data_IF_793436898339
#
_entry.id   IF_793436898339
#
_cell.length_a   1.000
_cell.length_b   1.000
_cell.length_c   1.000
_cell.angle_alpha   90.00
_cell.angle_beta   90.00
_cell.angle_gamma   90.00
#
_symmetry.space_group_name_H-M   'P 1'
#
loop_
_entity.id
_entity.type
_entity.pdbx_description
1 polymer ?
#
# COMPACT_ATOMS: atom_id res chain seq x y z
N UNK A 1 11.91 1.29 -15.61
CA UNK A 1 10.49 0.26 -16.29
C UNK A 1 9.34 0.11 -15.41
N UNK A 2 8.51 1.01 -15.60
CA UNK A 2 7.21 1.08 -14.95
C UNK A 2 6.71 0.29 -14.86
N UNK A 3 6.49 -0.50 -14.24
CA UNK A 3 5.54 -2.18 -14.66
C UNK A 3 4.18 -1.58 -15.04
N UNK A 4 3.34 -2.19 -15.94
CA UNK A 4 1.89 -1.40 -16.18
C UNK A 4 0.83 -1.87 -15.10
N UNK A 5 0.59 -0.67 -14.80
CA UNK A 5 -0.77 -1.05 -13.89
C UNK A 5 -1.35 -1.80 -13.70
N UNK A 6 -1.11 -3.16 -13.01
CA UNK A 6 -2.28 -3.88 -12.92
C UNK A 6 -3.84 -3.53 -12.92
N UNK A 7 -4.85 -4.02 -13.42
CA UNK A 7 -6.14 -4.00 -12.99
C UNK A 7 -6.71 -4.16 -11.60
N UNK A 8 -5.88 -4.64 -11.26
CA UNK A 8 -6.71 -5.21 -9.49
C UNK A 8 -5.60 -4.49 -8.01
N UNK A 9 -4.13 -3.41 -9.00
CA UNK A 9 -3.84 -3.00 -8.01
C UNK A 9 -4.80 -1.38 -7.45
N UNK A 10 -4.46 -1.31 -5.83
CA UNK A 10 -5.01 -0.24 -5.50
C UNK A 10 -3.90 0.74 -4.83
N UNK A 11 -4.14 2.10 -4.52
CA UNK A 11 -3.74 2.81 -3.94
C UNK A 11 -3.72 2.52 -2.33
N UNK A 12 -2.40 2.45 -1.67
CA UNK A 12 -2.36 2.08 -0.34
C UNK A 12 -1.48 3.38 0.39
N UNK A 13 -2.00 3.95 1.81
CA UNK A 13 -1.37 4.86 2.09
C UNK A 13 -1.13 5.06 3.65
N UNK A 14 -0.08 4.62 4.09
CA UNK A 14 0.31 4.53 5.36
C UNK A 14 0.44 5.52 5.60
N UNK A 15 0.26 5.57 7.03
CA UNK A 15 0.38 6.88 8.29
C UNK A 15 0.73 6.44 9.43
N UNK A 16 1.98 6.67 10.01
CA UNK A 16 3.18 6.10 11.02
C UNK A 16 2.48 7.19 12.49
N UNK A 17 1.90 6.86 13.83
CA UNK A 17 1.50 7.56 14.30
C UNK A 17 2.58 8.57 14.88
N UNK A 18 3.77 7.48 15.36
CA UNK A 18 4.99 7.95 15.92
C UNK A 18 6.02 8.78 14.57
N UNK A 19 6.29 9.83 14.46
CA UNK A 19 7.06 10.66 13.75
C UNK A 19 6.38 11.47 12.62
N UNK A 20 5.09 10.82 12.10
CA UNK A 20 4.16 11.28 11.16
C UNK A 20 4.14 11.70 9.55
N UNK A 21 5.21 9.90 9.43
CA UNK A 21 5.43 9.86 8.65
C UNK A 21 4.75 9.21 7.74
N UNK A 22 3.82 10.15 6.70
CA UNK A 22 3.34 9.24 5.44
C UNK A 22 3.68 8.57 4.24
N UNK A 23 3.23 7.76 3.98
CA UNK A 23 3.89 7.03 2.73
C UNK A 23 3.23 6.11 1.95
N UNK A 24 3.09 6.09 0.34
CA UNK A 24 1.86 6.18 -0.79
C UNK A 24 2.49 5.07 -1.53
N UNK A 25 1.63 4.29 -1.66
CA UNK A 25 2.23 2.82 -2.91
C UNK A 25 1.21 2.83 -3.22
N UNK A 26 1.14 1.67 -4.65
CA UNK A 26 0.35 0.91 -5.42
C UNK A 26 0.57 -0.64 -4.90
N UNK A 27 -0.15 -1.14 -4.86
CA UNK A 27 -0.29 -2.67 -4.82
C UNK A 27 -1.38 -3.41 -4.90
N UNK A 28 -1.28 -5.24 -5.19
CA UNK A 28 -2.71 -5.64 -5.46
C UNK A 28 -3.65 -5.83 -4.24
N UNK A 29 -4.73 -6.21 -4.34
CA UNK A 29 -5.95 -5.54 -4.00
C UNK A 29 -5.72 -6.75 -1.85
N UNK A 30 -5.32 -7.89 -3.06
CA UNK A 30 -5.60 -9.22 -1.78
C UNK A 30 -4.39 -8.54 -0.93
N UNK A 31 -2.90 -8.17 -1.75
CA UNK A 31 -1.22 -8.03 -0.59
C UNK A 31 -2.43 -6.66 0.50
N UNK A 32 -3.23 -5.47 -0.48
CA UNK A 32 -3.05 -4.01 0.18
C UNK A 32 -4.14 -4.49 2.30
N UNK A 33 -5.33 -5.67 1.22
CA UNK A 33 -5.97 -5.98 2.59
C UNK A 33 -5.33 -6.68 4.05
N UNK A 34 -4.23 -7.31 2.88
CA UNK A 34 -2.96 -8.07 4.25
C UNK A 34 -2.58 -6.97 5.36
N UNK A 35 -2.11 -5.61 4.18
CA UNK A 35 -0.97 -5.07 4.90
C UNK A 35 -2.05 -4.04 6.01
N UNK A 36 -2.65 -3.96 5.84
CA UNK A 36 -3.98 -3.24 6.52
C UNK A 36 -4.30 -3.80 7.70
N UNK A 37 -4.69 -5.37 7.72
CA UNK A 37 -4.76 -6.38 9.12
C UNK A 37 -3.63 -6.15 9.86
N UNK A 38 -2.70 -6.49 9.34
CA UNK A 38 -1.57 -6.80 9.95
C UNK A 38 -0.63 -5.40 10.88
N UNK A 39 -0.75 -4.28 9.61
CA UNK A 39 0.08 -3.17 10.45
C UNK A 39 -0.78 -1.91 11.29
N UNK A 40 -2.17 -2.42 11.25
CA UNK A 40 -3.27 -1.86 11.79
C UNK A 40 -2.88 -2.13 13.35
N UNK A 41 -2.61 -3.44 13.20
CA UNK A 41 -2.76 -4.21 14.98
C UNK A 41 -1.18 -3.43 15.32
N UNK A 42 -0.39 -2.81 14.78
CA UNK A 42 0.63 -1.79 15.64
C UNK A 42 0.15 -0.35 15.58
N UNK A 43 -0.75 -0.51 15.49
CA UNK A 43 -1.08 1.22 15.59
C UNK A 43 -0.98 2.12 13.97
N UNK A 44 -0.57 1.76 12.90
CA UNK A 44 0.16 2.20 11.68
C UNK A 44 -1.54 2.75 11.13
N UNK A 45 -2.07 3.78 10.20
CA UNK A 45 -3.38 3.68 9.80
C UNK A 45 -2.92 3.34 8.62
N UNK A 46 -4.05 2.86 7.98
CA UNK A 46 -3.70 2.52 6.42
C UNK A 46 -4.90 2.88 5.57
N UNK A 47 -4.71 3.45 4.83
CA UNK A 47 -5.92 3.82 4.02
C UNK A 47 -5.76 2.98 2.41
N UNK A 48 -6.69 2.78 1.68
CA UNK A 48 -6.90 1.97 0.26
C UNK A 48 -7.99 2.56 -0.21
N UNK A 49 -7.73 3.01 -1.39
CA UNK A 49 -8.51 3.86 -2.27
C UNK A 49 -8.03 3.00 -4.19
N UNK A 50 -8.62 3.43 -5.12
CA UNK A 50 -8.93 3.50 -6.14
C UNK A 50 -8.17 3.70 -7.10
N UNK A 51 -7.76 5.22 -6.46
CA UNK A 51 -6.60 6.11 -7.06
C UNK A 51 -5.30 5.71 -7.37
N UNK A 52 -5.02 4.97 -8.11
CA UNK A 52 -3.68 4.38 -8.55
C UNK A 52 -3.31 5.09 -9.94
N UNK A 53 -2.13 6.22 -9.58
CA UNK A 53 -1.36 6.95 -10.31
C UNK A 53 -0.01 6.52 -10.67
N UNK A 54 0.75 6.95 -11.80
CA UNK A 54 2.21 6.57 -12.20
C UNK A 54 3.10 7.08 -11.65
N UNK A 55 2.73 7.76 -10.40
CA UNK A 55 4.01 8.46 -9.89
C UNK A 55 3.60 7.32 -8.37
N UNK A 56 2.81 6.69 -8.13
CA UNK A 56 3.07 5.72 -7.09
C UNK A 56 3.74 4.65 -7.43
N UNK A 57 4.91 4.26 -6.55
CA UNK A 57 6.02 3.04 -6.50
C UNK A 57 5.48 2.22 -6.05
N UNK A 58 5.71 1.10 -6.90
CA UNK A 58 5.34 -0.70 -6.13
C UNK A 58 5.81 -0.77 -4.10
N UNK A 59 4.93 -1.20 -3.88
CA UNK A 59 4.84 -1.81 -2.38
C UNK A 59 6.14 -2.60 -2.38
N UNK A 60 7.35 -2.07 -1.51
CA UNK A 60 8.42 -3.41 -1.48
C UNK A 60 8.05 -4.40 -0.63
N UNK A 61 8.68 -5.47 -1.17
CA UNK A 61 8.72 -6.68 -0.60
C UNK A 61 6.98 -6.89 -0.89
N UNK A 62 6.59 -6.91 -1.97
CA UNK A 62 5.11 -7.06 -1.68
C UNK A 62 4.57 -8.71 -1.87
N UNK A 63 5.67 -9.60 -2.21
CA UNK A 63 5.89 -11.55 -2.13
C UNK A 63 5.78 -12.00 -0.41
N UNK A 64 6.32 -10.79 0.16
CA UNK A 64 6.63 -10.99 1.47
C UNK A 64 4.49 -11.19 1.93
N UNK A 65 3.66 -10.35 1.52
CA UNK A 65 2.33 -10.15 1.94
C UNK A 65 1.57 -11.10 0.80
N UNK A 66 1.78 -12.25 0.58
CA UNK A 66 1.05 -13.24 -0.73
C UNK A 66 0.53 -13.96 0.26
#
# INVERSE_FOLDING_TARGET
>A
MTDPISSDDVHVRLRFPEGGAVVEYRAPASVARRLADELGRHGVVVTIDDDVHAMLTDLPTTDLWR
#
